data_IF_625914585594
#
_entry.id   IF_625914585594
#
_cell.length_a   1.000
_cell.length_b   1.000
_cell.length_c   1.000
_cell.angle_alpha   90.00
_cell.angle_beta   90.00
_cell.angle_gamma   90.00
#
_symmetry.space_group_name_H-M   'P 1'
#
loop_
_entity.id
_entity.type
_entity.pdbx_description
1 polymer ?
#
# COMPACT_ATOMS: atom_id res chain seq x y z
N UNK A 1 -20.48 35.57 10.80
CA UNK A 1 -20.25 34.57 10.26
C UNK A 1 -19.19 33.26 11.02
N UNK A 2 -20.12 32.12 11.06
CA UNK A 2 -20.19 30.84 11.76
C UNK A 2 -18.84 30.63 11.26
N UNK A 3 -17.87 30.34 12.30
CA UNK A 3 -16.54 29.75 11.09
C UNK A 3 -16.87 28.08 11.62
N UNK A 4 -17.46 27.31 10.54
CA UNK A 4 -17.51 26.34 10.35
C UNK A 4 -16.25 25.24 11.32
N UNK A 5 -16.92 24.15 11.89
CA UNK A 5 -15.48 23.40 12.70
C UNK A 5 -14.19 23.45 11.88
N UNK A 6 -13.35 23.14 12.33
CA UNK A 6 -12.15 22.75 10.78
C UNK A 6 -12.06 21.63 10.85
N UNK A 7 -12.03 20.75 9.52
CA UNK A 7 -12.23 19.28 8.96
C UNK A 7 -11.30 18.70 10.24
N UNK A 8 -11.24 17.85 10.51
CA UNK A 8 -10.43 16.61 10.92
C UNK A 8 -10.12 15.63 10.66
N UNK A 9 -8.32 15.25 10.28
CA UNK A 9 -7.64 14.54 9.55
C UNK A 9 -7.50 13.35 10.91
N UNK A 10 -7.35 12.26 10.94
CA UNK A 10 -6.69 11.47 11.47
C UNK A 10 -5.95 10.67 10.63
N UNK A 11 -4.43 10.68 11.16
CA UNK A 11 -3.21 10.14 10.37
C UNK A 11 -3.02 9.32 11.07
N UNK A 12 -3.10 7.74 10.39
CA UNK A 12 -3.05 6.42 11.02
C UNK A 12 -1.25 5.91 10.94
N UNK A 13 -0.59 6.03 11.37
CA UNK A 13 0.37 5.32 11.27
C UNK A 13 0.89 4.21 11.82
N UNK A 14 1.17 2.99 10.98
CA UNK A 14 1.56 1.72 11.65
C UNK A 14 3.14 1.62 12.20
N UNK A 15 3.81 1.19 13.38
CA UNK A 15 5.16 1.38 13.13
C UNK A 15 5.49 -0.27 14.13
N UNK A 16 6.69 -0.35 13.52
CA UNK A 16 7.44 -1.83 13.68
C UNK A 16 8.84 -1.53 13.55
N UNK A 17 9.78 -1.10 14.28
CA UNK A 17 11.18 -1.25 13.40
C UNK A 17 12.12 -1.27 14.20
N UNK A 18 13.46 -1.71 13.78
CA UNK A 18 14.42 -2.08 14.15
C UNK A 18 15.58 -1.16 14.41
N UNK A 19 15.34 0.16 13.71
CA UNK A 19 16.20 1.26 13.87
C UNK A 19 15.40 2.66 14.70
N UNK A 20 16.46 3.49 15.14
CA UNK A 20 15.89 4.71 15.76
C UNK A 20 15.67 5.70 14.81
N UNK A 21 15.22 6.61 14.64
CA UNK A 21 14.91 8.04 13.66
C UNK A 21 13.78 7.60 13.06
N UNK A 22 13.28 6.56 12.44
CA UNK A 22 12.35 6.25 11.46
C UNK A 22 11.13 7.18 11.52
N UNK A 23 10.48 6.69 12.74
CA UNK A 23 9.22 7.02 13.11
C UNK A 23 9.56 9.17 13.16
N UNK A 24 9.88 9.51 14.08
CA UNK A 24 10.67 10.65 14.05
C UNK A 24 10.58 11.72 12.70
N UNK A 25 11.35 10.94 11.77
CA UNK A 25 11.05 11.38 10.17
C UNK A 25 9.72 11.26 10.04
N UNK A 26 9.41 10.27 9.89
CA UNK A 26 7.82 10.39 9.33
C UNK A 26 6.95 11.21 10.68
N UNK A 27 6.82 11.94 11.58
CA UNK A 27 6.05 12.71 12.45
C UNK A 27 6.57 13.96 12.32
N UNK A 28 8.39 14.33 11.86
CA UNK A 28 8.13 15.56 11.38
C UNK A 28 7.57 15.81 10.34
N UNK A 29 7.40 15.16 8.92
CA UNK A 29 6.76 15.26 7.54
C UNK A 29 5.33 15.48 8.50
N UNK A 30 4.77 15.20 9.02
CA UNK A 30 3.54 15.45 9.48
C UNK A 30 3.20 16.79 10.08
N UNK A 31 4.29 16.77 10.99
CA UNK A 31 4.34 18.40 11.81
C UNK A 31 4.01 19.83 10.74
N UNK A 32 5.42 19.22 9.44
CA UNK A 32 5.48 19.84 8.14
C UNK A 32 4.59 20.10 7.27
N UNK A 33 3.54 19.67 7.51
CA UNK A 33 2.28 19.74 6.54
C UNK A 33 1.70 21.15 6.69
N UNK A 34 1.06 22.30 5.10
CA UNK A 34 0.63 23.03 5.12
C UNK A 34 -0.88 23.07 5.02
N UNK A 35 -1.34 22.72 6.46
CA UNK A 35 -3.31 22.62 6.23
C UNK A 35 -3.78 23.47 7.70
N UNK A 36 -4.69 24.02 7.24
CA UNK A 36 -5.53 24.27 8.31
C UNK A 36 -6.72 23.46 8.99
N UNK A 37 -6.44 21.96 8.74
CA UNK A 37 -7.49 21.01 9.47
C UNK A 37 -6.34 20.54 10.67
N UNK A 38 -7.49 20.29 11.37
CA UNK A 38 -6.80 19.73 12.62
C UNK A 38 -6.32 18.16 12.58
N UNK A 39 -5.24 18.04 13.07
CA UNK A 39 -4.89 16.16 12.74
C UNK A 39 -4.71 16.00 14.05
N UNK A 40 -4.90 14.54 13.64
CA UNK A 40 -4.82 13.45 15.33
C UNK A 40 -4.20 12.37 14.80
N UNK A 41 -3.24 12.64 15.48
CA UNK A 41 -2.06 11.43 14.76
C UNK A 41 -2.18 10.02 15.93
N UNK A 42 -2.32 9.17 14.95
CA UNK A 42 -2.71 8.06 15.56
C UNK A 42 -1.42 6.90 15.01
N UNK A 43 -0.30 6.85 16.39
CA UNK A 43 0.91 5.97 16.05
C UNK A 43 0.31 4.72 16.92
N UNK A 44 0.14 3.38 16.21
CA UNK A 44 0.39 2.25 16.37
C UNK A 44 1.41 1.48 16.43
N UNK A 45 2.21 1.40 17.67
CA UNK A 45 3.34 0.49 18.03
C UNK A 45 2.95 -0.91 18.46
N UNK A 46 3.64 -1.35 17.27
CA UNK A 46 2.99 -3.04 17.02
C UNK A 46 4.34 -4.17 16.87
N UNK A 47 4.04 -3.77 18.60
CA UNK A 47 4.96 -4.69 19.49
C UNK A 47 6.73 -4.05 18.67
N UNK A 48 7.04 -2.74 18.58
CA UNK A 48 8.20 -2.58 17.79
C UNK A 48 9.48 -2.71 18.38
N UNK A 49 10.75 -3.42 18.32
CA UNK A 49 11.88 -3.30 18.99
C UNK A 49 12.51 -1.88 19.31
N UNK A 50 12.02 -1.18 18.58
CA UNK A 50 12.53 0.32 19.25
C UNK A 50 11.42 0.40 19.69
N UNK A 51 11.02 1.63 20.91
CA UNK A 51 9.79 2.13 21.03
C UNK A 51 9.04 3.41 20.74
N UNK A 52 8.29 3.68 20.47
CA UNK A 52 7.48 4.86 19.61
C UNK A 52 7.61 5.82 20.36
N UNK A 53 7.41 5.54 21.97
CA UNK A 53 7.67 6.94 22.73
C UNK A 53 8.90 7.56 22.76
N UNK A 54 10.07 6.47 22.27
CA UNK A 54 11.49 7.04 22.87
C UNK A 54 11.33 8.00 20.97
N UNK A 55 11.10 7.71 20.07
CA UNK A 55 10.62 8.68 18.77
C UNK A 55 10.28 9.64 19.11
N UNK A 56 8.53 9.95 19.25
CA UNK A 56 8.35 10.52 19.67
C UNK A 56 8.77 11.66 20.71
N UNK A 57 9.62 11.30 21.79
CA UNK A 57 10.00 12.42 22.54
C UNK A 57 11.43 13.40 22.01
N UNK A 58 11.52 13.14 20.28
CA UNK A 58 12.65 13.45 19.86
C UNK A 58 11.89 14.92 18.77
N UNK A 59 10.36 15.34 19.08
CA UNK A 59 9.68 16.41 18.50
C UNK A 59 9.68 17.26 19.70
N UNK A 60 9.18 18.35 19.11
CA UNK A 60 9.24 19.83 19.78
C UNK A 60 7.36 19.42 20.40
N UNK A 61 7.55 19.87 21.71
CA UNK A 61 6.69 19.55 22.39
C UNK A 61 4.74 19.84 22.04
N UNK A 62 4.50 21.05 20.87
CA UNK A 62 4.10 21.26 20.43
C UNK A 62 3.31 20.42 18.91
N UNK A 63 3.81 19.53 18.65
CA UNK A 63 4.06 18.44 17.94
C UNK A 63 3.54 16.96 18.47
N UNK A 64 4.45 16.75 19.55
CA UNK A 64 4.15 15.90 20.44
C UNK A 64 2.83 15.64 20.79
N UNK A 65 2.19 16.72 21.56
CA UNK A 65 0.76 17.18 22.45
C UNK A 65 -0.28 16.57 21.06
N UNK A 66 -0.08 16.70 19.76
CA UNK A 66 -1.23 16.00 19.03
C UNK A 66 -0.88 14.41 18.49
N UNK A 67 -0.17 13.74 18.84
CA UNK A 67 0.37 12.38 18.72
C UNK A 67 -0.07 11.37 19.94
N UNK A 68 -1.26 10.35 19.61
CA UNK A 68 -1.03 9.23 20.69
C UNK A 68 -0.70 8.10 20.36
N UNK A 69 -0.46 7.47 20.88
CA UNK A 69 0.82 6.12 21.17
C UNK A 69 -0.24 5.27 21.66
N UNK A 70 -0.68 3.75 20.85
CA UNK A 70 -1.82 2.26 21.24
C UNK A 70 -0.75 1.28 21.16
N UNK A 71 -0.58 0.68 21.81
CA UNK A 71 0.06 -0.46 21.72
C UNK A 71 -0.35 -1.30 21.09
N UNK A 72 -0.21 -2.62 20.95
CA UNK A 72 -0.65 -3.56 20.52
C UNK A 72 0.34 -4.94 20.30
N UNK A 73 0.07 -6.08 20.35
CA UNK A 73 0.72 -7.24 19.83
C UNK A 73 1.11 -7.41 18.67
N UNK A 74 2.12 -7.91 18.37
CA UNK A 74 2.50 -7.44 17.00
C UNK A 74 1.23 -8.82 15.59
N UNK A 75 0.64 -7.83 15.09
CA UNK A 75 -0.20 -7.97 14.32
C UNK A 75 -0.03 -7.79 12.70
N UNK A 76 0.66 -7.44 12.29
CA UNK A 76 1.36 -6.81 10.90
C UNK A 76 0.91 -5.64 10.70
N UNK A 77 0.86 -4.98 9.91
CA UNK A 77 0.60 -3.58 8.97
C UNK A 77 -0.99 -3.61 8.97
N UNK A 78 -1.53 -4.75 8.33
CA UNK A 78 -3.30 -4.26 8.27
C UNK A 78 -3.70 -4.41 9.58
N UNK A 79 -3.36 -5.27 10.28
CA UNK A 79 -4.10 -5.07 12.13
C UNK A 79 -3.28 -3.97 12.91
N UNK A 80 -2.27 -3.61 12.58
CA UNK A 80 -1.81 -2.45 13.43
C UNK A 80 -2.85 -1.13 12.42
N UNK A 81 -3.10 -0.59 10.72
CA UNK A 81 -3.75 0.23 10.25
C UNK A 81 -5.64 -0.32 10.80
N UNK A 82 -5.76 -0.84 11.42
CA UNK A 82 -6.92 -1.56 11.94
C UNK A 82 -7.47 -1.06 13.38
N UNK A 83 -6.63 -1.27 13.74
CA UNK A 83 -6.47 -0.75 15.21
C UNK A 83 -6.14 0.54 15.11
N UNK A 84 -5.61 1.53 14.41
CA UNK A 84 -5.99 2.33 14.33
C UNK A 84 -6.79 3.11 14.00
N UNK A 85 -7.88 2.59 12.91
CA UNK A 85 -9.05 3.01 12.71
C UNK A 85 -10.11 2.81 13.78
N UNK A 86 -10.26 2.07 14.57
CA UNK A 86 -11.08 1.59 15.75
C UNK A 86 -10.76 2.80 16.72
N UNK A 87 -9.36 4.07 16.69
CA UNK A 87 -9.07 4.55 17.54
C UNK A 87 -9.41 6.16 17.20
N UNK A 88 -9.85 5.95 15.91
CA UNK A 88 -10.50 7.21 15.36
C UNK A 88 -11.84 7.61 15.52
N UNK A 89 -11.96 9.05 16.37
CA UNK A 89 -12.51 9.69 16.86
C UNK A 89 -14.28 10.00 16.39
N UNK A 90 -15.41 9.78 16.53
CA UNK A 90 -16.48 10.33 15.76
C UNK A 90 -16.73 11.47 15.12
N UNK A 91 -15.76 12.92 15.81
CA UNK A 91 -15.78 14.01 14.85
C UNK A 91 -14.90 14.17 13.50
N UNK A 92 -14.14 12.75 13.51
CA UNK A 92 -12.82 12.62 12.75
C UNK A 92 -14.17 12.58 11.35
N UNK A 93 -13.37 13.36 10.08
CA UNK A 93 -13.83 13.63 8.99
C UNK A 93 -13.76 12.64 8.00
N UNK A 94 -12.09 12.62 7.58
CA UNK A 94 -10.99 12.00 6.98
C UNK A 94 -10.19 11.38 7.82
N UNK A 95 -9.81 10.46 7.10
CA UNK A 95 -8.32 9.54 7.69
C UNK A 95 -7.40 9.16 6.29
N UNK A 96 -6.24 9.76 7.03
CA UNK A 96 -5.01 9.74 5.91
C UNK A 96 -4.36 8.47 6.47
N UNK A 97 -3.36 7.80 5.88
CA UNK A 97 -2.53 7.01 6.51
C UNK A 97 -0.34 7.26 5.75
N UNK A 98 0.10 7.54 7.24
CA UNK A 98 1.47 7.09 6.44
C UNK A 98 2.24 5.74 7.26
N UNK A 99 3.03 5.09 6.30
CA UNK A 99 3.88 4.11 6.21
C UNK A 99 5.40 5.07 7.20
N UNK A 100 5.59 4.43 8.62
CA UNK A 100 6.34 4.85 9.47
C UNK A 100 7.82 5.03 8.82
N UNK A 101 8.01 5.13 7.97
CA UNK A 101 9.26 4.84 6.87
C UNK A 101 9.47 5.60 5.99
N UNK A 102 8.31 6.36 5.57
CA UNK A 102 8.13 6.95 4.81
C UNK A 102 7.33 8.52 5.30
N UNK A 103 7.87 9.10 3.97
CA UNK A 103 7.61 11.04 4.41
C UNK A 103 6.51 11.89 3.50
N UNK A 104 5.54 12.39 3.90
CA UNK A 104 5.13 13.51 3.21
C UNK A 104 6.36 15.15 2.54
N UNK A 105 5.73 15.35 1.61
CA UNK A 105 6.00 16.18 1.16
C UNK A 105 4.82 17.57 1.79
N UNK A 106 5.32 18.69 2.23
CA UNK A 106 4.60 19.82 2.69
C UNK A 106 2.98 20.05 2.13
N UNK A 107 2.83 20.06 1.28
CA UNK A 107 1.40 20.01 0.09
C UNK A 107 0.75 18.85 0.61
N UNK A 108 0.90 17.36 0.72
CA UNK A 108 0.02 16.54 0.67
C UNK A 108 -1.28 16.96 1.32
N UNK A 109 -1.30 16.82 2.62
CA UNK A 109 -3.07 17.10 3.20
C UNK A 109 -3.48 18.62 2.59
N UNK A 110 -2.77 19.30 2.39
CA UNK A 110 -3.83 20.68 1.54
C UNK A 110 -4.75 20.49 0.29
N UNK A 111 -3.83 19.18 -0.88
CA UNK A 111 -4.24 18.90 -2.04
C UNK A 111 -5.48 17.96 -1.41
N UNK A 112 -5.72 16.85 -0.80
CA UNK A 112 -6.52 16.15 0.12
C UNK A 112 -7.63 16.96 0.36
N UNK A 113 -7.65 17.79 1.11
CA UNK A 113 -8.56 18.34 1.31
C UNK A 113 -9.11 19.83 0.27
N UNK A 114 -8.03 19.83 -0.67
CA UNK A 114 -9.06 20.93 -1.82
C UNK A 114 -9.77 19.53 -2.88
N UNK A 115 -9.19 18.71 -2.90
CA UNK A 115 -9.92 16.89 -3.82
C UNK A 115 -10.94 17.00 -2.78
N UNK A 116 -11.23 16.44 -1.48
CA UNK A 116 -11.90 16.15 -0.97
C UNK A 116 -13.43 17.02 -0.39
N UNK A 117 -12.95 18.20 -0.26
CA UNK A 117 -13.84 19.59 -0.29
C UNK A 117 -14.55 19.81 -1.64
N UNK A 118 -13.83 19.63 -2.51
CA UNK A 118 -14.56 19.83 -3.90
C UNK A 118 -15.56 18.65 -4.14
N UNK A 119 -15.79 17.54 -3.17
CA UNK A 119 -17.05 16.57 -3.16
C UNK A 119 -16.69 15.30 -3.51
N UNK A 120 -15.04 14.92 -3.44
CA UNK A 120 -14.88 13.34 -3.57
C UNK A 120 -14.07 12.73 -2.12
N UNK A 121 -14.38 11.76 -2.28
CA UNK A 121 -14.56 10.88 -1.46
C UNK A 121 -12.71 9.84 -1.36
N UNK A 122 -12.05 10.05 -2.25
CA UNK A 122 -10.70 9.26 -2.27
C UNK A 122 -10.13 9.99 -3.00
N UNK A 123 -9.13 10.46 -2.09
CA UNK A 123 -8.32 10.71 -2.69
C UNK A 123 -6.31 10.42 -2.64
N UNK A 124 -5.60 10.32 -3.76
CA UNK A 124 -4.25 9.44 -3.87
C UNK A 124 -3.29 10.43 -4.61
N UNK A 125 -2.07 10.25 -4.43
CA UNK A 125 -1.02 10.93 -4.96
C UNK A 125 -0.07 10.10 -5.73
N UNK A 126 0.69 10.80 -6.83
CA UNK A 126 2.13 10.54 -7.55
C UNK A 126 3.14 10.19 -6.34
N UNK A 127 4.26 9.62 -6.08
CA UNK A 127 5.05 8.89 -5.19
C UNK A 127 6.31 8.67 -5.66
N UNK A 128 7.33 8.60 -5.22
CA UNK A 128 8.67 8.00 -5.53
C UNK A 128 8.69 6.57 -4.71
N UNK A 129 8.92 5.74 -5.15
CA UNK A 129 9.28 4.48 -4.49
C UNK A 129 10.60 4.60 -4.06
N UNK A 130 11.29 4.00 -2.74
CA UNK A 130 12.55 3.52 -2.70
C UNK A 130 13.57 3.40 -3.75
N UNK A 131 14.29 4.09 -3.23
CA UNK A 131 15.49 3.72 -4.88
C UNK A 131 14.99 4.07 -6.61
N UNK A 132 13.79 4.54 -6.80
CA UNK A 132 13.34 4.74 -8.20
C UNK A 132 13.51 6.72 -8.44
N UNK A 133 14.46 6.41 -9.42
CA UNK A 133 14.48 7.61 -9.99
C UNK A 133 12.65 8.41 -10.99
N UNK A 134 11.80 7.68 -11.03
CA UNK A 134 10.90 7.39 -11.56
C UNK A 134 9.90 7.32 -10.87
N UNK A 135 8.70 8.37 -11.26
CA UNK A 135 7.46 7.98 -10.26
C UNK A 135 6.52 6.59 -10.54
N UNK A 136 5.70 6.30 -9.56
CA UNK A 136 4.60 5.41 -9.61
C UNK A 136 3.91 5.94 -10.72
N UNK A 137 3.62 6.88 -11.45
CA UNK A 137 2.33 6.73 -12.64
C UNK A 137 3.14 6.47 -13.54
N UNK A 138 4.61 7.14 -13.30
CA UNK A 138 5.47 7.19 -14.90
C UNK A 138 5.78 6.07 -14.91
N UNK A 139 6.18 4.83 -14.19
CA UNK A 139 6.64 3.84 -14.20
C UNK A 139 5.62 2.75 -14.51
N UNK A 140 4.64 3.01 -14.14
CA UNK A 140 3.69 2.06 -14.05
C UNK A 140 2.79 2.41 -15.92
N UNK A 141 2.94 3.69 -16.19
CA UNK A 141 2.01 3.70 -17.43
C UNK A 141 0.71 3.40 -17.66
N UNK A 142 0.23 3.62 -16.59
CA UNK A 142 -1.54 3.23 -15.81
C UNK A 142 -2.58 4.44 -15.96
N UNK A 143 -1.82 5.41 -15.35
CA UNK A 143 -2.68 6.77 -15.19
C UNK A 143 -1.57 7.87 -15.88
N UNK A 144 -2.40 8.29 -16.50
CA UNK A 144 -1.92 9.27 -17.55
C UNK A 144 -2.59 11.08 -16.98
N UNK A 145 -2.48 11.71 -16.05
CA UNK A 145 -2.93 13.01 -16.20
C UNK A 145 -3.47 13.51 -17.18
N UNK A 146 -2.62 13.84 -18.50
CA UNK A 146 -3.45 14.57 -19.46
C UNK A 146 -5.01 13.45 -19.70
N UNK A 147 -5.16 12.89 -19.58
CA UNK A 147 -6.60 11.55 -19.73
C UNK A 147 -7.36 12.19 -18.72
N UNK A 148 -7.19 13.15 -17.50
CA UNK A 148 -8.04 13.32 -16.70
C UNK A 148 -8.41 14.32 -16.37
N UNK A 149 -9.77 15.14 -16.90
CA UNK A 149 -9.95 16.28 -15.86
C UNK A 149 -9.05 17.30 -15.09
N UNK A 150 -8.86 18.10 -15.00
CA UNK A 150 -8.25 18.96 -13.57
C UNK A 150 -9.71 20.15 -13.08
N UNK A 151 -9.38 19.78 -11.78
CA UNK A 151 -10.33 20.40 -10.84
C UNK A 151 -10.03 21.47 -11.26
N UNK A 152 -11.02 22.10 -10.98
CA UNK A 152 -11.14 23.41 -11.43
C UNK A 152 -10.33 24.53 -10.67
N UNK A 153 -9.58 25.32 -11.34
CA UNK A 153 -8.50 26.24 -10.69
C UNK A 153 -7.45 25.43 -9.98
N UNK A 154 -6.76 24.04 -10.21
CA UNK A 154 -5.83 23.41 -9.96
C UNK A 154 -5.01 22.97 -11.11
N UNK A 155 -3.39 22.83 -10.67
CA UNK A 155 -2.97 22.23 -11.70
C UNK A 155 -2.65 21.32 -11.98
N UNK A 156 -2.44 20.77 -10.69
CA UNK A 156 -2.41 18.78 -10.76
C UNK A 156 -3.18 18.02 -10.09
N UNK A 157 -4.22 18.72 -9.77
CA UNK A 157 -4.94 17.95 -9.25
C UNK A 157 -6.05 17.78 -10.25
N UNK A 158 -6.84 16.42 -10.35
CA UNK A 158 -7.44 15.83 -11.26
C UNK A 158 -8.73 14.79 -10.91
N UNK A 159 -9.73 14.52 -11.73
CA UNK A 159 -10.16 14.03 -11.28
C UNK A 159 -10.55 12.73 -11.99
N UNK A 160 -10.01 11.05 -11.55
CA UNK A 160 -10.19 10.15 -12.01
C UNK A 160 -11.55 9.69 -13.15
N UNK A 161 -11.31 9.32 -14.32
CA UNK A 161 -11.88 9.07 -15.40
C UNK A 161 -11.69 7.76 -16.00
N UNK A 162 -11.30 6.91 -15.23
CA UNK A 162 -11.47 5.62 -15.73
C UNK A 162 -12.11 5.00 -14.51
N UNK A 163 -12.32 2.92 -14.94
CA UNK A 163 -12.31 2.04 -14.39
C UNK A 163 -11.52 1.90 -12.93
N UNK A 164 -11.42 2.45 -12.31
CA UNK A 164 -10.74 2.14 -10.85
C UNK A 164 -10.81 0.80 -10.40
N UNK A 165 -11.43 0.22 -10.28
CA UNK A 165 -11.10 -1.60 -10.25
C UNK A 165 -10.43 -2.50 -11.22
N UNK A 166 -10.50 -1.94 -12.36
CA UNK A 166 -9.54 -2.34 -13.33
C UNK A 166 -8.25 -2.01 -13.04
N UNK A 167 -7.82 -0.56 -12.78
CA UNK A 167 -6.51 -0.04 -12.65
C UNK A 167 -6.03 -0.66 -11.73
N UNK A 168 -6.97 -1.54 -10.46
CA UNK A 168 -5.99 -1.56 -9.21
C UNK A 168 -5.80 -3.24 -9.34
N UNK A 169 -6.58 -3.61 -10.33
CA UNK A 169 -6.61 -5.26 -10.08
C UNK A 169 -5.60 -5.74 -11.68
N UNK A 170 -5.10 -4.96 -12.42
CA UNK A 170 -4.08 -4.41 -13.59
C UNK A 170 -2.89 -4.12 -12.80
N UNK A 171 -2.89 -3.44 -12.01
CA UNK A 171 -1.56 -2.89 -11.30
C UNK A 171 -1.51 -2.04 -10.48
N UNK A 172 -1.62 -2.18 -9.47
CA UNK A 172 -2.03 -0.76 -7.82
C UNK A 172 -0.47 -0.12 -8.30
N UNK A 173 -1.45 1.24 -8.92
CA UNK A 173 -0.33 2.66 -8.37
C UNK A 173 -0.34 3.33 -7.02
N UNK A 174 -1.55 3.20 -6.20
CA UNK A 174 -1.78 3.75 -5.29
C UNK A 174 -1.20 3.07 -3.69
N UNK A 175 -0.12 3.86 -3.56
CA UNK A 175 0.53 3.55 -2.45
C UNK A 175 -0.26 3.93 -1.16
N UNK A 176 -0.55 3.31 0.03
CA UNK A 176 -1.08 3.53 1.31
C UNK A 176 -0.52 4.75 1.56
N UNK A 177 0.63 5.29 1.48
CA UNK A 177 1.12 6.66 2.19
C UNK A 177 0.62 7.49 1.73
N UNK A 178 -0.05 7.27 0.27
CA UNK A 178 -0.61 8.56 -0.59
C UNK A 178 -2.24 8.89 -0.54
N UNK A 179 -2.71 7.79 0.67
CA UNK A 179 -4.24 7.93 0.36
C UNK A 179 -4.37 8.68 1.77
N UNK A 180 -6.09 9.74 1.20
CA UNK A 180 -6.24 10.70 2.71
C UNK A 180 -7.87 10.03 1.61
N UNK A 181 -8.80 9.38 2.55
CA UNK A 181 -10.14 9.18 2.07
C UNK A 181 -11.52 9.40 3.21
N UNK A 182 -12.49 9.97 2.82
CA UNK A 182 -13.82 9.98 3.83
C UNK A 182 -14.03 9.56 4.30
N UNK A 183 -13.53 9.55 5.69
CA UNK A 183 -13.84 8.00 7.17
C UNK A 183 -15.30 7.91 7.15
N UNK A 184 -15.91 9.44 7.55
CA UNK A 184 -16.96 9.58 7.85
C UNK A 184 -18.33 8.98 7.09
N UNK A 185 -17.98 8.71 5.83
CA UNK A 185 -18.92 7.94 4.89
C UNK A 185 -18.54 6.33 4.63
N UNK A 186 -16.99 6.20 5.12
CA UNK A 186 -16.84 4.17 4.99
C UNK A 186 -16.54 3.94 6.25
N UNK A 187 -16.98 4.51 7.65
CA UNK A 187 -16.20 3.97 8.81
C UNK A 187 -16.46 2.49 9.03
N UNK A 188 -17.24 1.88 8.57
CA UNK A 188 -16.70 0.07 8.38
C UNK A 188 -15.63 -0.35 7.88
N UNK A 189 -14.99 0.20 6.74
CA UNK A 189 -14.28 0.09 5.68
C UNK A 189 -12.91 -0.77 6.77
N UNK A 190 -12.33 -1.92 6.91
CA UNK A 190 -11.21 -2.51 7.12
C UNK A 190 -10.24 -3.18 6.40
N UNK A 191 -8.75 -3.15 6.62
CA UNK A 191 -7.93 -3.49 6.05
C UNK A 191 -8.04 -5.39 6.34
N UNK A 192 -8.12 -6.41 5.00
CA UNK A 192 -8.31 -7.78 5.66
C UNK A 192 -6.87 -7.88 6.23
N UNK A 193 -6.31 -8.56 7.35
CA UNK A 193 -6.13 -9.34 8.11
C UNK A 193 -5.15 -10.51 7.63
N UNK A 194 -6.05 -11.41 6.90
CA UNK A 194 -6.05 -12.51 6.34
C UNK A 194 -4.41 -12.60 5.41
N UNK A 195 -4.41 -11.43 4.86
CA UNK A 195 -3.36 -10.95 3.29
C UNK A 195 -2.00 -10.06 4.07
N UNK A 196 -1.62 -10.39 5.23
CA UNK A 196 -0.42 -10.08 5.76
C UNK A 196 0.38 -9.37 5.39
N UNK A 197 1.11 -10.20 4.32
CA UNK A 197 2.79 -10.13 3.23
C UNK A 197 1.87 -8.75 2.40
N UNK A 198 1.13 -9.26 1.51
CA UNK A 198 0.83 -8.72 0.18
C UNK A 198 -0.83 -9.07 0.03
N UNK A 199 -1.12 -7.84 -0.29
CA UNK A 199 -2.79 -7.56 -0.97
C UNK A 199 -3.48 -6.86 -0.14
N UNK A 200 -3.34 -6.27 0.83
CA UNK A 200 -4.44 -6.18 2.13
C UNK A 200 -4.12 -4.52 1.70
N UNK A 201 -3.54 -3.51 1.71
CA UNK A 201 -3.86 -2.61 1.02
C UNK A 201 -5.08 -2.71 -0.65
N UNK A 202 -4.20 -3.19 -1.57
CA UNK A 202 -5.04 -3.57 -2.72
C UNK A 202 -6.81 -3.92 -2.41
N UNK A 203 -7.06 -4.44 -1.63
CA UNK A 203 -7.88 -5.26 -1.42
C UNK A 203 -9.02 -3.73 -0.62
N UNK A 204 -8.29 -2.93 0.46
CA UNK A 204 -8.78 -2.01 0.75
C UNK A 204 -9.40 -1.42 -0.02
N UNK A 205 -8.15 -0.66 -1.27
CA UNK A 205 -8.62 0.48 -2.62
C UNK A 205 -9.89 -0.44 -3.39
N UNK A 206 -9.95 -1.80 -3.15
CA UNK A 206 -11.00 -2.54 -4.11
C UNK A 206 -12.38 -1.99 -3.81
N UNK A 207 -12.05 -2.30 -2.20
CA UNK A 207 -14.18 -2.42 -1.19
C UNK A 207 -14.21 -0.86 -1.65
N UNK A 208 -12.49 0.22 -1.12
CA UNK A 208 -13.38 1.55 -1.42
C UNK A 208 -14.21 2.23 -2.43
N UNK A 209 -13.45 1.36 -3.50
CA UNK A 209 -13.46 2.10 -5.00
C UNK A 209 -14.64 1.34 -5.53
N UNK A 210 -15.34 0.42 -4.91
CA UNK A 210 -17.03 -0.09 -5.06
C UNK A 210 -17.57 0.35 -4.74
N UNK A 211 -17.25 1.12 -3.67
CA UNK A 211 -18.30 2.00 -2.44
C UNK A 211 -18.35 3.69 -2.90
N UNK A 212 -17.87 4.20 -3.65
CA UNK A 212 -17.24 5.71 -4.45
C UNK A 212 -16.57 5.53 -5.49
N UNK A 213 -17.36 6.04 -6.75
CA UNK A 213 -16.73 6.41 -7.80
C UNK A 213 -16.05 8.20 -7.67
N UNK A 214 -16.41 8.68 -6.84
CA UNK A 214 -16.15 9.96 -6.43
C UNK A 214 -14.59 10.43 -6.34
N UNK A 215 -13.47 9.91 -7.20
CA UNK A 215 -12.31 9.66 -7.04
C UNK A 215 -11.70 11.08 -7.25
N UNK A 216 -10.36 11.41 -7.02
CA UNK A 216 -9.00 12.14 -6.80
C UNK A 216 -8.41 12.07 -7.12
N UNK A 217 -6.89 12.34 -7.78
CA UNK A 217 -5.64 12.11 -7.72
C UNK A 217 -5.17 13.59 -7.51
N UNK A 218 -3.45 13.43 -6.74
CA UNK A 218 -2.48 14.49 -7.87
C UNK A 218 -1.88 13.64 -8.71
N UNK A 219 -1.20 14.49 -9.21
CA UNK A 219 0.01 14.74 -10.47
C UNK A 219 1.02 14.84 -9.68
N UNK A 220 1.19 15.39 -8.72
CA UNK A 220 2.44 15.83 -8.13
C UNK A 220 3.49 14.55 -7.12
N UNK A 221 4.51 14.87 -6.58
CA UNK A 221 5.11 13.81 -5.81
C UNK A 221 4.95 13.76 -4.67
N UNK A 222 3.56 13.75 -3.60
CA UNK A 222 3.66 14.19 -3.00
C UNK A 222 4.22 13.45 -1.32
N UNK A 223 4.77 12.20 -1.86
CA UNK A 223 5.13 11.04 -0.70
C UNK A 223 6.52 10.60 -1.39
N UNK A 224 7.48 9.85 -0.38
CA UNK A 224 9.10 9.67 -0.47
C UNK A 224 8.53 8.45 -0.08
N UNK A 225 8.94 7.51 -0.27
CA UNK A 225 9.17 6.07 0.21
C UNK A 225 10.84 5.82 1.35
N UNK A 226 10.96 5.66 2.54
CA UNK A 226 12.09 5.85 2.65
C UNK A 226 12.45 4.28 3.00
N UNK A 227 13.92 4.22 4.02
CA UNK A 227 14.50 3.31 3.99
C UNK A 227 14.35 2.51 5.76
N UNK A 228 13.03 1.56 5.94
CA UNK A 228 13.01 1.05 7.35
C UNK A 228 12.55 -0.33 7.72
N UNK A 229 11.99 -1.16 8.24
CA UNK A 229 11.29 -2.33 8.16
C UNK A 229 10.29 -2.68 7.47
N UNK A 230 10.14 -2.46 5.64
CA UNK A 230 9.42 -2.55 4.72
C UNK A 230 9.51 -4.10 4.80
N UNK A 231 8.07 -5.25 4.67
CA UNK A 231 8.44 -6.10 4.33
C UNK A 231 8.64 -6.73 2.76
N UNK A 232 8.83 -6.03 1.82
CA UNK A 232 9.13 -6.12 0.29
C UNK A 232 10.64 -5.40 0.22
N UNK A 233 10.94 -4.22 0.77
CA UNK A 233 12.46 -4.10 0.64
C UNK A 233 13.33 -5.23 0.68
N UNK A 234 14.05 -5.09 -0.52
CA UNK A 234 14.79 -5.71 -1.18
C UNK A 234 14.69 -7.40 -1.54
N UNK A 235 13.29 -7.43 -2.13
CA UNK A 235 12.43 -8.86 -2.16
C UNK A 235 12.77 -8.96 -3.92
N UNK A 236 14.21 -8.51 -4.47
CA UNK A 236 14.73 -8.67 -5.44
C UNK A 236 14.53 -10.10 -6.24
N UNK A 237 15.10 -10.35 -7.04
CA UNK A 237 14.91 -11.75 -7.70
C UNK A 237 15.95 -12.78 -7.31
N UNK A 238 15.53 -13.69 -6.89
CA UNK A 238 16.52 -15.00 -5.83
C UNK A 238 17.33 -14.11 -4.56
N UNK A 239 16.13 -13.52 -4.08
CA UNK A 239 16.43 -13.27 -2.69
C UNK A 239 15.19 -13.97 -1.73
N UNK A 240 15.58 -14.23 -0.52
CA UNK A 240 14.54 -15.03 0.58
C UNK A 240 13.32 -14.55 0.18
N UNK A 241 12.81 -13.13 0.46
CA UNK A 241 11.63 -12.17 0.62
C UNK A 241 11.30 -12.46 -1.22
N UNK A 242 11.96 -12.50 -2.39
CA UNK A 242 11.16 -13.32 -3.85
C UNK A 242 10.35 -13.98 -3.63
N UNK A 243 10.55 -15.52 -2.88
CA UNK A 243 9.60 -16.60 -2.78
C UNK A 243 8.51 -16.45 -1.93
N UNK A 244 8.44 -15.57 -0.82
CA UNK A 244 7.52 -15.35 -0.34
C UNK A 244 7.08 -14.41 -1.10
N UNK A 245 7.14 -13.60 -1.26
CA UNK A 245 6.40 -12.08 -2.19
C UNK A 245 5.36 -13.37 -3.05
N UNK A 246 5.87 -13.63 -4.12
CA UNK A 246 5.12 -14.10 -4.99
C UNK A 246 4.46 -15.30 -4.53
N UNK A 247 4.55 -15.89 -3.51
CA UNK A 247 3.60 -16.66 -2.95
C UNK A 247 2.54 -15.84 -2.15
N UNK A 248 2.27 -14.69 -1.44
CA UNK A 248 1.44 -14.21 -0.97
C UNK A 248 0.71 -13.17 -2.18
N UNK A 249 1.35 -12.84 -2.77
CA UNK A 249 0.91 -12.05 -4.60
C UNK A 249 -0.15 -13.43 -5.19
N UNK A 250 0.19 -14.97 -5.29
CA UNK A 250 -0.41 -15.51 -5.84
C UNK A 250 -2.01 -15.81 -4.69
N UNK A 251 -1.98 -15.93 -3.76
CA UNK A 251 -3.16 -16.18 -2.45
C UNK A 251 -3.95 -14.99 -2.28
N UNK A 252 -3.62 -14.10 -2.63
CA UNK A 252 -4.51 -12.82 -2.92
C UNK A 252 -5.03 -12.76 -4.64
N UNK A 253 -4.37 -12.67 -5.59
CA UNK A 253 -4.76 -13.10 -6.87
C UNK A 253 -5.69 -13.96 -6.89
N UNK A 254 -6.08 -15.31 -6.10
CA UNK A 254 -6.62 -16.20 -6.60
C UNK A 254 -7.98 -15.73 -5.61
N UNK A 255 -7.71 -15.33 -4.60
CA UNK A 255 -8.85 -14.54 -4.04
C UNK A 255 -9.73 -14.07 -4.52
N UNK A 256 -8.81 -12.49 -5.12
CA UNK A 256 -10.11 -11.85 -6.16
C UNK A 256 -11.30 -12.20 -6.54
N UNK A 257 -11.31 -13.57 -7.78
CA UNK A 257 -12.34 -14.05 -7.90
C UNK A 257 -13.29 -14.88 -7.61
N UNK A 258 -13.46 -14.62 -6.07
CA UNK A 258 -14.38 -15.03 -4.75
C UNK A 258 -14.23 -14.21 -4.45
N UNK A 259 -14.18 -13.25 -4.32
CA UNK A 259 -13.86 -12.30 -3.27
C UNK A 259 -15.11 -10.86 -3.71
N UNK A 260 -14.60 -10.96 -5.34
CA UNK A 260 -15.53 -9.46 -5.99
C UNK A 260 -16.31 -10.24 -7.36
N UNK A 261 -17.08 -9.84 -7.74
CA UNK A 261 -17.70 -9.90 -9.16
C UNK A 261 -17.26 -9.32 -10.04
N UNK A 262 -16.38 -9.86 -11.13
CA UNK A 262 -15.18 -9.99 -11.97
C UNK A 262 -15.93 -9.82 -13.39
N UNK A 263 -15.91 -8.69 -14.03
CA UNK A 263 -15.57 -8.68 -15.90
C UNK A 263 -15.37 -10.15 -16.42
N UNK A 264 -15.77 -10.65 -17.21
CA UNK A 264 -14.86 -11.75 -18.41
C UNK A 264 -13.57 -11.11 -18.80
N UNK A 265 -13.44 -9.75 -18.91
CA UNK A 265 -12.00 -9.13 -19.11
C UNK A 265 -11.28 -9.26 -17.83
N UNK A 266 -11.65 -8.66 -16.48
CA UNK A 266 -10.70 -9.25 -15.25
C UNK A 266 -10.19 -10.69 -14.90
N UNK A 267 -11.76 -11.30 -15.14
CA UNK A 267 -11.26 -12.87 -14.99
C UNK A 267 -10.43 -13.15 -15.79
N UNK A 268 -9.73 -13.04 -17.26
CA UNK A 268 -9.04 -13.42 -18.36
C UNK A 268 -7.98 -12.47 -17.28
N UNK A 269 -7.57 -11.73 -17.78
CA UNK A 269 -6.37 -10.73 -17.23
C UNK A 269 -5.84 -11.16 -15.44
N UNK A 270 -6.82 -11.53 -14.76
CA UNK A 270 -6.02 -12.15 -13.51
C UNK A 270 -5.80 -13.71 -13.48
N UNK A 271 -6.17 -14.47 -14.65
CA UNK A 271 -5.64 -15.69 -14.74
C UNK A 271 -4.66 -15.74 -15.58
N UNK A 272 -4.50 -14.73 -16.39
CA UNK A 272 -3.17 -14.41 -17.34
C UNK A 272 -2.28 -14.22 -16.15
N UNK A 273 -2.32 -13.50 -14.79
CA UNK A 273 -1.14 -12.90 -14.13
C UNK A 273 -1.07 -13.90 -13.26
N UNK A 274 -1.94 -14.73 -13.15
CA UNK A 274 -1.96 -16.00 -11.47
C UNK A 274 -0.62 -17.11 -12.46
N UNK A 275 -0.80 -17.07 -13.76
CA UNK A 275 0.13 -17.96 -14.31
C UNK A 275 1.36 -17.74 -14.57
N UNK A 276 1.44 -16.40 -14.98
CA UNK A 276 2.79 -15.35 -14.98
C UNK A 276 3.57 -15.58 -13.77
N UNK A 277 2.59 -15.42 -12.52
CA UNK A 277 3.36 -15.85 -10.81
C UNK A 277 3.59 -17.01 -10.78
N UNK A 278 2.79 -18.17 -11.56
CA UNK A 278 3.62 -19.67 -11.25
C UNK A 278 5.03 -19.38 -11.72
N UNK A 279 4.72 -18.95 -13.07
CA UNK A 279 6.10 -19.15 -13.86
C UNK A 279 7.26 -18.55 -13.16
N UNK A 280 7.03 -17.39 -12.51
CA UNK A 280 8.12 -16.95 -11.83
C UNK A 280 8.37 -17.42 -10.20
N UNK A 281 7.54 -18.08 -9.65
CA UNK A 281 7.60 -18.60 -8.35
C UNK A 281 8.14 -19.92 -8.88
N UNK A 282 7.85 -20.72 -10.01
CA UNK A 282 8.69 -22.02 -10.58
C UNK A 282 10.09 -21.67 -10.65
N UNK A 283 10.75 -20.23 -11.54
CA UNK A 283 12.03 -20.40 -11.96
C UNK A 283 12.87 -20.02 -10.96
N UNK A 284 12.13 -18.95 -9.85
CA UNK A 284 12.92 -19.02 -8.24
C UNK A 284 13.03 -20.08 -7.44
N UNK A 285 12.17 -21.08 -7.31
CA UNK A 285 12.38 -22.49 -7.08
C UNK A 285 13.60 -23.07 -7.87
N UNK A 286 13.45 -23.28 -9.17
CA UNK A 286 14.88 -24.19 -9.53
C UNK A 286 16.31 -22.92 -9.63
N UNK A 287 15.92 -21.98 -9.51
CA UNK A 287 17.29 -20.92 -9.02
C UNK A 287 17.69 -21.19 -7.38
N UNK A 288 17.14 -21.50 -6.68
CA UNK A 288 17.28 -21.80 -5.50
C UNK A 288 18.23 -23.17 -5.49
N UNK A 289 17.26 -24.14 -6.04
CA UNK A 289 17.73 -25.65 -6.14
C UNK A 289 19.35 -25.47 -6.70
N UNK A 290 19.56 -24.34 -7.84
CA UNK A 290 20.55 -24.67 -8.40
C UNK A 290 21.56 -24.35 -7.68
N UNK A 291 21.33 -23.03 -6.68
CA UNK A 291 22.16 -22.58 -5.48
C UNK A 291 21.64 -23.14 -4.39
N UNK A 292 21.37 -23.91 -3.91
CA UNK A 292 21.33 -24.51 -2.80
C UNK A 292 21.15 -23.89 -1.61
N UNK A 293 19.72 -22.89 -1.92
CA UNK A 293 18.88 -21.76 -1.23
C UNK A 293 18.12 -22.52 -0.55
N UNK A 294 17.27 -21.92 0.30
CA UNK A 294 16.46 -22.34 1.00
C UNK A 294 14.90 -22.08 0.07
N UNK A 295 13.92 -23.45 0.72
CA UNK A 295 12.58 -22.72 -0.39
C UNK A 295 11.44 -24.29 0.50
N UNK A 296 11.87 -24.91 1.05
CA UNK A 296 10.93 -26.43 1.25
C UNK A 296 9.40 -25.52 2.05
N UNK A 297 10.11 -24.51 2.77
CA UNK A 297 8.97 -24.03 4.01
C UNK A 297 7.72 -23.19 3.02
N UNK A 298 8.51 -22.51 1.98
CA UNK A 298 7.73 -21.72 1.44
C UNK A 298 6.65 -22.65 0.31
N UNK A 299 7.32 -23.71 -0.03
CA UNK A 299 6.64 -24.78 -1.07
C UNK A 299 5.68 -25.16 -0.45
N UNK A 300 5.60 -25.40 0.72
CA UNK A 300 4.55 -26.23 1.64
C UNK A 300 3.22 -25.05 1.61
N UNK A 301 3.72 -24.05 2.05
CA UNK A 301 2.39 -23.22 2.04
C UNK A 301 2.05 -22.76 0.30
N UNK A 302 2.50 -22.75 -0.42
CA UNK A 302 2.14 -22.41 -1.61
C UNK A 302 1.47 -24.01 -2.06
N UNK A 303 1.84 -25.40 -1.44
CA UNK A 303 0.58 -26.51 -2.10
C UNK A 303 -0.70 -25.87 -1.61
N UNK A 304 -0.70 -25.62 -0.73
CA UNK A 304 -2.00 -25.17 0.47
C UNK A 304 -3.01 -24.47 -0.36
N UNK A 305 -2.50 -23.62 -1.10
CA UNK A 305 -2.84 -22.75 -1.82
C UNK A 305 -3.32 -23.14 -3.28
N UNK A 306 -2.29 -23.34 -3.74
CA UNK A 306 -1.97 -23.43 -5.53
C UNK A 306 -1.01 -24.90 -5.55
N UNK A 307 -1.98 -26.41 -5.47
CA UNK A 307 -0.98 -27.69 -5.87
C UNK A 307 -0.07 -27.52 -7.48
N UNK A 308 -1.37 -26.33 -8.87
CA UNK A 308 -0.88 -26.49 -9.78
C UNK A 308 0.60 -25.76 -9.84
N UNK A 309 1.03 -25.46 -9.25
CA UNK A 309 2.43 -24.99 -9.09
C UNK A 309 3.29 -25.78 -9.10
N UNK A 310 2.82 -27.11 -8.11
CA UNK A 310 3.85 -27.69 -8.33
C UNK A 310 3.86 -28.96 -9.80
N UNK A 311 2.16 -28.96 -10.21
CA UNK A 311 2.45 -29.77 -11.05
C UNK A 311 3.26 -28.90 -12.71
N UNK A 312 3.25 -27.36 -12.49
CA UNK A 312 3.63 -26.63 -13.76
C UNK A 312 5.21 -26.94 -13.49
N UNK A 313 5.84 -27.54 -12.46
CA UNK A 313 7.51 -28.09 -11.63
C UNK A 313 7.96 -28.44 -13.54
N UNK A 314 7.26 -29.78 -13.54
CA UNK A 314 7.68 -30.40 -13.96
C UNK A 314 8.05 -30.31 -15.72
N UNK A 315 6.98 -29.51 -16.09
CA UNK A 315 6.67 -28.91 -17.78
C UNK A 315 7.85 -28.42 -18.23
N UNK A 316 8.28 -27.16 -16.66
CA UNK A 316 8.66 -25.95 -16.76
C UNK A 316 10.59 -26.16 -16.56
N UNK A 317 10.44 -26.91 -15.63
CA UNK A 317 11.53 -27.55 -15.60
C UNK A 317 12.64 -28.44 -16.25
N UNK A 318 11.69 -29.33 -17.21
CA UNK A 318 11.55 -29.82 -18.96
C UNK A 318 12.59 -28.67 -19.51
N UNK A 319 11.46 -27.71 -19.86
CA UNK A 319 11.61 -26.61 -20.70
C UNK A 319 13.00 -25.90 -20.70
N UNK A 320 13.54 -25.65 -19.11
CA UNK A 320 14.15 -24.50 -18.94
C UNK A 320 15.78 -25.66 -18.87
N UNK A 321 15.98 -26.88 -19.13
CA UNK A 321 16.83 -27.88 -19.30
C UNK A 321 17.27 -28.27 -20.51
N UNK A 322 15.90 -27.91 -21.76
CA UNK A 322 15.64 -28.03 -23.05
C UNK A 322 16.20 -26.64 -23.43
N UNK A 323 16.05 -25.54 -22.85
CA UNK A 323 16.86 -24.55 -23.83
C UNK A 323 18.12 -24.05 -22.99
N UNK A 324 18.75 -25.02 -22.47
CA UNK A 324 20.54 -24.78 -21.88
C UNK A 324 21.01 -25.95 -22.67
N UNK A 325 20.71 -26.88 -23.11
CA UNK A 325 21.22 -27.94 -24.19
C UNK A 325 21.41 -27.10 -25.44
N UNK A 326 20.76 -26.31 -25.89
CA UNK A 326 20.44 -25.55 -26.93
C UNK A 326 21.67 -24.18 -27.45
N UNK A 327 21.93 -23.74 -26.57
CA UNK A 327 23.48 -22.80 -26.39
C UNK A 327 24.52 -23.34 -25.62
N UNK A 328 24.82 -24.43 -25.44
CA UNK A 328 25.88 -24.93 -25.41
C UNK A 328 25.98 -26.02 -26.65
#
# INVERSE_FOLDING_TARGET
MQRGSAVKIAVVIPYFQRRPGILARALRSVAAQTTDAQLDVIVIDDESPVPAREELAQLPEADRARVRIVQQKNGGPAAARNTGLDHVTDDTELVAFLDSDDTWQPFHLADALRALGAGYDFYFTDFYQLNQAVSAFQRAGRIEPPRHLLLPGERHLHVYQADMQSQILGGNVIGTPTVVYRFRSFRTLRFRTEFVYAGEDYLFWLDLSRMTDRIAFSSAQAVVCGDGVNVFAGSGWGTEKSLIRLHYEMKYKKAIARLYPLTERQVKENREAVLALRRSFVADVLHRVAHRKPFLEVMWKQMRIDVRSVLYFVPLAVGLVLRRERSA
#
